data_IF_565813725066
#
_entry.id   IF_565813725066
#
_cell.length_a   1.000
_cell.length_b   1.000
_cell.length_c   1.000
_cell.angle_alpha   90.00
_cell.angle_beta   90.00
_cell.angle_gamma   90.00
#
_symmetry.space_group_name_H-M   'P 1'
#
loop_
_entity.id
_entity.type
_entity.pdbx_description
1 polymer ?
#
# COMPACT_ATOMS: atom_id res chain seq x y z
N UNK A 1 -4.26 4.83 13.59
CA UNK A 1 -3.30 4.48 12.33
C UNK A 1 -2.76 5.66 11.98
N UNK A 2 -1.60 6.39 11.87
CA UNK A 2 -1.49 7.84 10.98
C UNK A 2 -0.98 8.17 9.64
N UNK A 3 -1.87 8.25 8.71
CA UNK A 3 -1.34 8.42 8.12
C UNK A 3 -1.26 6.84 6.65
N UNK A 4 -1.96 6.44 7.04
CA UNK A 4 -1.78 4.87 6.92
C UNK A 4 -1.44 4.64 5.20
N UNK A 5 -2.45 5.60 4.85
CA UNK A 5 -1.85 5.86 2.72
C UNK A 5 -0.76 5.85 2.12
N UNK A 6 -0.22 7.15 2.94
CA UNK A 6 1.10 7.63 3.01
C UNK A 6 2.15 7.03 2.81
N UNK A 7 1.63 5.63 3.90
CA UNK A 7 3.24 5.15 4.08
C UNK A 7 3.06 3.54 3.35
N UNK A 8 2.47 3.66 2.80
CA UNK A 8 2.02 2.32 1.57
C UNK A 8 3.31 1.99 0.75
N UNK A 9 4.29 1.17 1.56
CA UNK A 9 5.65 0.29 0.32
C UNK A 9 4.81 -0.35 -1.08
N UNK A 10 5.37 0.82 -1.84
CA UNK A 10 4.73 -0.37 -3.31
C UNK A 10 4.97 -1.49 -3.62
N UNK A 11 6.37 -1.88 -3.85
CA UNK A 11 6.76 -3.32 -3.39
C UNK A 11 6.24 -4.41 -2.75
N UNK A 12 5.44 -4.06 -1.58
CA UNK A 12 4.85 -4.98 -0.61
C UNK A 12 3.44 -4.72 -1.21
N UNK A 13 2.99 -3.99 -1.66
CA UNK A 13 1.36 -3.74 -2.79
C UNK A 13 1.31 -4.92 -3.67
N UNK A 14 2.99 -4.76 -4.46
CA UNK A 14 3.06 -5.90 -5.80
C UNK A 14 3.33 -7.27 -5.19
N UNK A 15 3.92 -7.54 -4.35
CA UNK A 15 4.13 -8.83 -3.58
C UNK A 15 2.76 -9.22 -3.33
N UNK A 16 2.41 -8.46 -2.64
CA UNK A 16 0.96 -9.10 -1.93
C UNK A 16 0.36 -9.67 -3.08
N UNK A 17 -0.06 -9.09 -4.12
CA UNK A 17 -0.78 -9.30 -5.52
C UNK A 17 -0.22 -10.50 -6.10
N UNK A 18 1.34 -10.42 -6.03
CA UNK A 18 1.96 -11.63 -6.41
C UNK A 18 1.14 -13.03 -5.59
N UNK A 19 1.68 -12.55 -4.45
CA UNK A 19 1.14 -13.97 -3.71
C UNK A 19 0.06 -14.91 -3.34
N UNK A 20 -1.21 -13.78 -3.78
CA UNK A 20 -2.60 -13.65 -3.88
C UNK A 20 -2.97 -14.74 -5.08
N UNK A 21 -1.88 -14.80 -6.02
CA UNK A 21 -2.19 -15.49 -7.36
C UNK A 21 -2.96 -14.55 -8.10
N UNK A 22 -2.73 -13.59 -8.55
CA UNK A 22 -3.15 -12.33 -9.83
C UNK A 22 -2.37 -12.57 -10.58
N UNK A 23 -3.10 -12.63 -11.85
CA UNK A 23 -2.34 -12.12 -13.50
C UNK A 23 -1.45 -11.49 -13.38
N UNK A 24 0.23 -11.85 -13.36
CA UNK A 24 0.97 -10.87 -14.24
C UNK A 24 1.11 -9.43 -14.68
N UNK A 25 -0.12 -9.92 -16.13
CA UNK A 25 -0.05 -8.51 -16.83
C UNK A 25 -0.87 -7.58 -15.74
N UNK A 26 -2.31 -8.41 -15.44
CA UNK A 26 -2.88 -7.95 -14.26
C UNK A 26 -2.24 -6.62 -13.20
N UNK A 27 -1.65 -7.35 -12.26
CA UNK A 27 -0.65 -6.71 -11.51
C UNK A 27 0.35 -5.70 -12.15
N UNK A 28 0.95 -5.48 -13.47
CA UNK A 28 1.67 -4.52 -13.60
C UNK A 28 0.95 -3.35 -14.73
N UNK A 29 -0.16 -3.90 -14.53
CA UNK A 29 -1.27 -2.52 -15.36
C UNK A 29 -1.40 -1.73 -13.94
N UNK A 30 -1.97 -2.68 -12.76
CA UNK A 30 -1.92 -1.62 -11.39
C UNK A 30 -1.11 -1.19 -11.11
N UNK A 31 -0.04 -1.74 -11.06
CA UNK A 31 1.53 -1.19 -10.63
C UNK A 31 1.83 0.04 -11.80
N UNK A 32 1.40 0.41 -12.87
CA UNK A 32 1.22 1.19 -13.33
C UNK A 32 0.93 2.45 -13.34
N UNK A 33 -0.54 2.65 -12.44
CA UNK A 33 -1.39 3.07 -12.09
C UNK A 33 -0.92 4.00 -10.60
N UNK A 34 0.09 2.82 -10.21
CA UNK A 34 0.26 3.26 -8.38
C UNK A 34 1.69 4.27 -8.86
N UNK A 35 2.76 3.95 -9.70
CA UNK A 35 4.03 4.40 -10.01
C UNK A 35 4.23 5.68 -10.69
N UNK A 36 3.32 5.88 -11.09
CA UNK A 36 2.89 7.10 -12.43
C UNK A 36 2.78 8.01 -11.84
N UNK A 37 1.96 8.16 -10.76
CA UNK A 37 1.80 9.53 -9.69
C UNK A 37 2.52 10.41 -9.53
N UNK A 38 2.39 11.87 -9.89
CA UNK A 38 3.37 12.64 -9.30
C UNK A 38 2.31 14.01 -8.53
N UNK A 39 3.43 14.71 -7.50
CA UNK A 39 2.19 15.88 -6.73
C UNK A 39 3.13 16.98 -7.42
N UNK A 40 2.38 18.00 -6.97
CA UNK A 40 3.22 19.45 -6.33
C UNK A 40 1.93 20.15 -5.70
N UNK A 41 2.92 20.79 -4.68
CA UNK A 41 2.42 21.30 -3.45
C UNK A 41 1.64 22.96 -3.96
N UNK A 42 0.37 23.61 -4.06
CA UNK A 42 0.14 24.76 -3.50
C UNK A 42 0.55 25.31 -2.84
N UNK A 43 1.13 26.58 -2.97
CA UNK A 43 1.38 27.38 -1.91
C UNK A 43 0.95 28.87 -1.86
N UNK A 44 0.01 29.66 -1.58
CA UNK A 44 -0.31 31.08 -1.99
C UNK A 44 -0.72 30.97 -3.39
N UNK A 45 -1.31 30.22 -3.60
CA UNK A 45 -1.82 30.04 -5.28
C UNK A 45 -0.85 30.20 -6.39
N UNK A 46 0.85 29.92 -6.14
CA UNK A 46 1.51 29.38 -7.10
C UNK A 46 1.66 27.90 -6.80
N UNK A 47 1.70 27.36 -8.02
CA UNK A 47 2.06 25.88 -7.66
C UNK A 47 3.55 25.52 -7.46
N UNK A 48 4.07 24.95 -6.89
CA UNK A 48 5.21 24.31 -6.80
C UNK A 48 5.96 23.61 -7.12
N UNK A 49 7.19 23.24 -7.36
CA UNK A 49 7.53 22.00 -8.33
C UNK A 49 7.34 20.73 -8.34
N UNK A 50 7.18 19.83 -9.18
CA UNK A 50 6.77 18.41 -9.69
C UNK A 50 7.66 17.80 -8.46
N UNK A 51 7.16 17.01 -7.68
CA UNK A 51 7.83 15.62 -7.20
C UNK A 51 7.35 14.42 -7.71
N UNK A 52 8.25 13.43 -7.72
CA UNK A 52 7.39 12.13 -7.79
C UNK A 52 7.94 11.20 -6.18
N UNK A 53 6.60 10.47 -5.59
CA UNK A 53 6.49 9.63 -4.44
C UNK A 53 7.35 8.93 -4.89
N UNK A 54 7.92 7.99 -4.01
CA UNK A 54 8.51 6.55 -3.60
C UNK A 54 7.69 5.27 -3.14
N UNK A 55 6.43 6.01 -2.26
CA UNK A 55 6.07 5.58 -1.84
C UNK A 55 4.18 6.23 -1.76
N UNK A 56 3.18 5.71 -1.04
CA UNK A 56 1.94 5.98 -0.25
C UNK A 56 1.12 5.30 -1.69
N UNK A 57 -0.36 5.35 -1.32
CA UNK A 57 -1.60 4.68 -2.52
C UNK A 57 -1.90 6.50 -2.29
N UNK A 58 -2.86 7.06 -3.34
CA UNK A 58 -3.37 8.22 -3.98
C UNK A 58 -4.78 8.86 -3.11
N UNK A 59 -4.82 8.83 -1.94
CA UNK A 59 -5.86 9.31 -1.75
C UNK A 59 -6.74 10.43 -2.60
N UNK A 60 -7.69 9.66 -2.79
CA UNK A 60 -9.54 10.22 -3.73
C UNK A 60 -9.10 9.32 -4.51
N UNK A 61 -8.19 8.53 -5.13
CA UNK A 61 -7.91 7.18 -6.02
C UNK A 61 -9.01 6.37 -5.67
N UNK A 62 -9.71 6.06 -6.76
CA UNK A 62 -10.92 5.02 -6.17
C UNK A 62 -10.51 3.47 -6.08
N UNK A 63 -8.48 3.28 -7.18
CA UNK A 63 -8.12 1.77 -6.45
C UNK A 63 -7.69 2.22 -5.31
N UNK A 64 -7.28 2.90 -4.40
CA UNK A 64 -6.49 2.98 -2.88
C UNK A 64 -7.07 2.47 -2.04
N UNK A 65 -8.32 2.65 -2.07
CA UNK A 65 -9.24 1.68 -1.04
C UNK A 65 -9.36 0.42 -1.00
N UNK A 66 -9.21 -0.25 -2.27
CA UNK A 66 -9.08 -1.74 -2.95
C UNK A 66 -7.72 -2.13 -2.21
N UNK A 67 -6.34 -1.32 -3.06
CA UNK A 67 -4.96 -1.94 -2.78
C UNK A 67 -4.95 -1.83 -1.02
N UNK A 68 -5.78 -1.07 -0.39
CA UNK A 68 -5.05 -0.96 1.01
C UNK A 68 -5.84 -2.37 1.70
N UNK A 69 -6.51 -2.67 1.44
CA UNK A 69 -7.38 -4.17 1.43
C UNK A 69 -6.02 -5.16 1.60
N UNK A 70 -5.21 -5.26 0.51
CA UNK A 70 -4.19 -5.95 0.14
C UNK A 70 -3.05 -5.89 1.26
N UNK A 71 -2.73 -4.76 1.61
CA UNK A 71 -1.87 -4.56 2.71
C UNK A 71 -2.53 -5.13 3.97
N UNK A 72 -4.02 -5.08 3.98
CA UNK A 72 -4.40 -5.60 5.38
C UNK A 72 -4.89 -7.16 5.49
N UNK A 73 -4.73 -7.68 4.64
CA UNK A 73 -5.15 -9.30 3.89
C UNK A 73 -3.16 -9.74 4.26
N UNK A 74 -2.27 -9.18 3.68
CA UNK A 74 -1.23 -9.38 4.27
C UNK A 74 -0.31 -9.65 5.14
N UNK A 75 -0.49 -8.06 6.20
CA UNK A 75 -0.15 -8.26 7.08
C UNK A 75 -0.51 -9.45 8.29
N UNK A 76 -2.64 -9.69 7.72
CA UNK A 76 -3.23 -10.73 8.80
C UNK A 76 -2.62 -11.97 8.65
N UNK A 77 -2.29 -12.59 7.59
CA UNK A 77 -1.41 -13.75 6.83
C UNK A 77 0.29 -13.50 7.82
N UNK A 78 1.19 -12.48 7.50
CA UNK A 78 2.00 -12.13 7.93
C UNK A 78 1.90 -12.70 9.82
N UNK A 79 0.97 -11.94 10.57
CA UNK A 79 0.84 -12.30 12.13
C UNK A 79 0.64 -14.19 11.88
N UNK A 80 -0.43 -14.62 11.55
CA UNK A 80 -0.71 -15.79 11.42
C UNK A 80 0.47 -16.81 11.41
N UNK A 81 1.07 -16.27 10.08
CA UNK A 81 2.22 -17.51 10.31
C UNK A 81 3.11 -17.01 11.48
N UNK A 82 3.22 -16.09 11.81
CA UNK A 82 4.11 -15.29 13.07
C UNK A 82 3.70 -16.35 14.23
N UNK A 83 2.43 -16.54 14.30
CA UNK A 83 1.81 -16.96 15.67
C UNK A 83 1.99 -18.26 15.57
N UNK A 84 1.57 -19.06 14.67
CA UNK A 84 1.90 -20.58 14.02
C UNK A 84 3.28 -21.09 14.20
N UNK A 85 4.17 -20.23 13.84
CA UNK A 85 5.89 -20.53 14.02
C UNK A 85 6.28 -20.23 15.46
N UNK A 86 5.69 -19.40 16.54
CA UNK A 86 5.61 -18.79 17.95
C UNK A 86 6.84 -18.31 17.94
N UNK A 87 6.71 -16.77 16.80
CA UNK A 87 7.66 -15.88 17.00
C UNK A 87 7.05 -14.68 17.38
N UNK A 88 5.60 -14.67 17.34
CA UNK A 88 4.59 -13.73 18.04
C UNK A 88 3.95 -14.63 18.76
N UNK A 89 3.55 -14.22 20.46
CA UNK A 89 2.33 -14.74 21.30
C UNK A 89 1.32 -13.56 21.43
N UNK A 90 0.27 -14.27 20.86
CA UNK A 90 -1.30 -13.32 21.09
C UNK A 90 -1.06 -12.58 22.44
N UNK A 91 -1.81 -11.28 22.84
CA UNK A 91 -2.04 -10.60 23.85
C UNK A 91 -3.29 -10.22 23.62
N UNK A 92 -4.62 -10.48 24.82
CA UNK A 92 -5.57 -10.11 25.09
C UNK A 92 -5.84 -8.85 25.53
N UNK A 93 -6.71 -8.18 24.79
CA UNK A 93 -7.20 -7.09 25.16
C UNK A 93 -8.01 -6.89 26.94
N UNK A 94 -8.16 -6.25 27.48
CA UNK A 94 -9.34 -6.71 28.75
C UNK A 94 -10.63 -5.87 28.27
#
# INVERSE_FOLDING_TARGET
MNKAYDRVEWNFVEGVMKRMGFDPGWVDSIMKCVFTVSYSVVFNGNIGEIFHPTRSLRQGDPLSPFLFLFCGEGLSSLMRLAIEGKILKGVKAS
#
